data_IF_955232368207
#
_entry.id   IF_955232368207
#
_cell.length_a   1.000
_cell.length_b   1.000
_cell.length_c   1.000
_cell.angle_alpha   90.00
_cell.angle_beta   90.00
_cell.angle_gamma   90.00
#
_symmetry.space_group_name_H-M   'P 1'
#
loop_
_entity.id
_entity.type
_entity.pdbx_description
1 polymer ?
#
# COMPACT_ATOMS: atom_id res chain seq x y z
N UNK A 1 -14.87 -40.46 28.63
CA UNK A 1 -14.34 -39.70 28.22
C UNK A 1 -15.19 -38.24 28.50
N UNK A 2 -16.30 -37.99 27.86
CA UNK A 2 -17.20 -37.10 27.96
C UNK A 2 -17.78 -36.45 29.14
N UNK A 3 -17.21 -37.18 30.00
CA UNK A 3 -17.96 -36.86 31.61
C UNK A 3 -16.67 -36.54 32.31
N UNK A 4 -15.46 -36.51 31.71
CA UNK A 4 -14.58 -36.35 32.70
C UNK A 4 -13.85 -35.11 31.92
N UNK A 5 -14.55 -34.59 30.34
CA UNK A 5 -14.05 -33.43 30.44
C UNK A 5 -14.71 -31.94 30.74
N UNK A 6 -16.03 -32.96 30.82
CA UNK A 6 -17.68 -31.57 31.51
C UNK A 6 -16.78 -31.14 32.55
N UNK A 7 -16.50 -32.03 33.78
CA UNK A 7 -15.82 -31.40 34.79
C UNK A 7 -14.42 -30.93 34.98
N UNK A 8 -13.72 -30.85 34.29
CA UNK A 8 -12.39 -30.63 33.74
C UNK A 8 -13.00 -28.68 33.52
N UNK A 9 -14.00 -28.42 32.48
CA UNK A 9 -14.48 -27.28 32.02
C UNK A 9 -14.75 -26.61 33.31
N UNK A 10 -15.80 -27.02 34.02
CA UNK A 10 -16.29 -26.41 35.42
C UNK A 10 -15.12 -26.26 36.19
N UNK A 11 -14.17 -26.79 36.56
CA UNK A 11 -12.92 -26.58 37.32
C UNK A 11 -12.38 -25.92 36.89
N UNK A 12 -11.70 -25.25 36.08
CA UNK A 12 -11.76 -23.70 35.31
C UNK A 12 -12.82 -23.03 35.33
N UNK A 13 -13.96 -23.16 35.26
CA UNK A 13 -14.83 -22.30 35.51
C UNK A 13 -14.65 -21.76 37.21
N UNK A 14 -15.03 -22.64 38.07
CA UNK A 14 -14.60 -22.75 39.47
C UNK A 14 -13.68 -21.65 40.15
N UNK A 15 -12.19 -21.90 39.02
CA UNK A 15 -11.04 -21.07 39.50
C UNK A 15 -10.87 -19.44 38.72
N UNK A 16 -12.15 -18.86 38.29
CA UNK A 16 -12.04 -17.75 37.84
C UNK A 16 -13.52 -17.15 38.73
N UNK A 17 -14.32 -18.13 39.21
CA UNK A 17 -15.45 -17.81 40.03
C UNK A 17 -16.70 -17.67 39.06
N UNK A 18 -16.66 -18.19 38.18
CA UNK A 18 -17.62 -17.62 36.73
C UNK A 18 -18.62 -18.86 37.32
N UNK A 19 -18.94 -19.58 37.75
CA UNK A 19 -19.87 -20.76 38.21
C UNK A 19 -21.11 -20.62 39.30
N UNK A 20 -21.76 -21.01 38.77
CA UNK A 20 -23.01 -20.81 39.85
C UNK A 20 -22.92 -21.19 40.87
N UNK A 21 -23.80 -20.44 41.94
CA UNK A 21 -23.25 -21.22 43.81
C UNK A 21 -23.80 -22.48 44.06
N UNK A 22 -24.98 -22.89 43.11
CA UNK A 22 -25.60 -24.39 42.62
C UNK A 22 -24.35 -25.74 42.22
N UNK A 23 -23.96 -25.34 41.22
CA UNK A 23 -22.82 -26.03 40.38
C UNK A 23 -21.59 -25.66 41.04
N UNK A 24 -21.16 -24.91 41.97
CA UNK A 24 -20.10 -24.52 42.78
C UNK A 24 -19.61 -25.58 43.83
N UNK A 25 -21.19 -25.72 44.33
CA UNK A 25 -21.05 -26.50 45.64
C UNK A 25 -21.04 -27.86 45.46
N UNK A 26 -21.51 -28.34 44.01
CA UNK A 26 -21.73 -29.54 43.65
C UNK A 26 -20.20 -30.19 43.63
N UNK A 27 -19.49 -29.18 42.54
CA UNK A 27 -18.07 -29.53 41.86
C UNK A 27 -16.98 -29.39 43.32
N UNK A 28 -17.43 -28.55 43.97
CA UNK A 28 -16.50 -29.10 45.55
C UNK A 28 -16.42 -29.98 46.34
N UNK A 29 -18.02 -30.71 46.15
CA UNK A 29 -18.20 -31.91 46.96
C UNK A 29 -17.24 -32.91 45.91
N UNK A 30 -17.28 -32.48 44.99
CA UNK A 30 -16.62 -33.83 43.89
C UNK A 30 -15.32 -33.76 44.16
N UNK A 31 -14.96 -32.11 44.08
CA UNK A 31 -13.54 -32.28 44.76
C UNK A 31 -12.71 -33.02 45.80
N UNK A 32 -13.80 -33.47 46.95
CA UNK A 32 -13.27 -34.07 48.35
C UNK A 32 -13.67 -35.50 47.68
N UNK A 33 -14.11 -35.57 46.54
CA UNK A 33 -14.29 -37.71 46.41
C UNK A 33 -13.05 -37.91 45.73
N UNK A 34 -12.85 -37.34 44.64
CA UNK A 34 -11.78 -37.39 43.86
C UNK A 34 -10.83 -36.98 43.54
N UNK A 35 -9.79 -37.47 43.57
CA UNK A 35 -8.35 -37.45 43.90
C UNK A 35 -7.94 -37.08 42.56
N UNK A 36 -8.06 -37.60 41.63
CA UNK A 36 -7.54 -37.01 40.24
C UNK A 36 -8.25 -35.85 39.39
N UNK A 37 -9.38 -35.47 39.75
CA UNK A 37 -9.65 -34.18 39.75
C UNK A 37 -9.41 -33.03 41.03
N UNK A 38 -8.56 -33.40 41.81
CA UNK A 38 -7.85 -32.51 42.75
C UNK A 38 -6.89 -32.22 42.17
N UNK A 39 -5.70 -33.22 42.11
CA UNK A 39 -4.50 -33.02 41.56
C UNK A 39 -4.17 -32.36 39.84
N UNK A 40 -5.59 -32.49 39.18
CA UNK A 40 -5.78 -31.75 37.85
C UNK A 40 -6.00 -30.15 38.43
N UNK A 41 -6.66 -29.61 39.38
CA UNK A 41 -7.23 -28.69 39.83
C UNK A 41 -5.81 -27.72 40.21
N UNK A 42 -4.81 -28.62 41.42
CA UNK A 42 -3.84 -27.72 41.72
C UNK A 42 -3.19 -27.29 40.70
N UNK A 43 -2.83 -28.16 39.34
CA UNK A 43 -1.77 -28.12 38.67
C UNK A 43 -1.80 -27.06 37.63
N UNK A 44 -3.84 -26.78 37.98
CA UNK A 44 -4.60 -25.49 37.12
C UNK A 44 -3.74 -24.40 37.79
N UNK A 45 -4.42 -24.48 39.50
CA UNK A 45 -4.00 -23.08 39.85
C UNK A 45 -2.40 -22.43 39.87
N UNK A 46 -1.32 -24.20 40.09
CA UNK A 46 -0.52 -23.71 40.14
C UNK A 46 0.11 -22.66 39.05
N UNK A 47 -0.45 -23.17 37.94
CA UNK A 47 -0.17 -22.80 36.21
C UNK A 47 -0.77 -20.62 36.16
N UNK A 48 -1.44 -21.02 36.77
CA UNK A 48 -2.33 -19.55 36.69
C UNK A 48 -1.86 -18.70 37.52
N UNK A 49 -1.00 -19.20 38.78
CA UNK A 49 0.09 -18.40 39.86
C UNK A 49 1.16 -18.25 39.15
N UNK A 50 2.22 -18.82 38.49
CA UNK A 50 3.10 -18.54 37.39
C UNK A 50 2.65 -17.93 36.40
N UNK A 51 1.36 -17.50 35.36
CA UNK A 51 1.35 -16.51 34.73
C UNK A 51 1.06 -15.18 35.00
N UNK A 52 0.61 -15.39 36.60
CA UNK A 52 -0.12 -13.92 36.89
C UNK A 52 1.34 -12.95 37.28
N UNK A 53 1.97 -14.30 37.68
CA UNK A 53 3.39 -13.56 38.73
C UNK A 53 4.46 -12.93 37.17
N UNK A 54 4.06 -13.60 35.61
CA UNK A 54 4.36 -12.96 34.75
C UNK A 54 3.70 -11.84 34.31
N UNK A 55 2.92 -11.59 34.52
CA UNK A 55 1.73 -10.56 33.98
C UNK A 55 2.33 -8.97 34.64
N UNK A 56 3.14 -8.40 33.52
CA UNK A 56 4.02 -7.46 33.61
C UNK A 56 2.73 -6.55 33.92
N UNK A 57 2.89 -5.50 35.08
CA UNK A 57 2.28 -4.57 35.44
C UNK A 57 1.37 -3.77 34.55
N UNK A 58 0.13 -3.64 34.91
CA UNK A 58 -0.88 -2.93 34.04
C UNK A 58 -0.46 -1.05 33.94
N UNK A 59 0.65 -1.12 33.00
CA UNK A 59 0.85 0.41 32.78
C UNK A 59 0.06 1.22 32.67
N UNK A 60 0.14 2.52 33.90
CA UNK A 60 -0.71 3.55 33.48
C UNK A 60 -1.11 4.33 32.36
N UNK A 61 -2.20 4.55 32.30
CA UNK A 61 -2.49 5.45 30.91
C UNK A 61 -1.49 6.41 30.70
N UNK A 62 -1.78 7.50 31.74
CA UNK A 62 -0.54 8.75 31.99
C UNK A 62 1.02 8.34 31.46
N UNK A 63 1.28 7.12 31.96
CA UNK A 63 2.62 6.88 31.58
C UNK A 63 3.28 6.14 30.15
N UNK A 64 2.09 5.48 29.77
CA UNK A 64 2.12 5.09 28.46
C UNK A 64 1.78 6.03 27.57
N UNK A 65 1.18 7.22 27.51
CA UNK A 65 0.62 8.17 26.69
C UNK A 65 2.13 9.05 27.25
N UNK A 66 3.03 9.15 28.24
CA UNK A 66 4.55 9.99 28.45
C UNK A 66 5.39 9.18 27.15
N UNK A 67 5.57 7.54 27.32
CA UNK A 67 6.25 7.04 26.80
C UNK A 67 6.24 7.21 25.28
N UNK A 68 5.02 7.20 24.68
CA UNK A 68 4.83 7.28 23.49
C UNK A 68 5.06 8.72 23.09
N UNK A 69 4.89 9.78 23.43
CA UNK A 69 5.52 11.29 23.44
C UNK A 69 7.00 10.62 23.26
N UNK A 70 7.82 10.49 23.93
CA UNK A 70 8.88 10.67 24.12
C UNK A 70 9.45 9.37 22.68
N UNK A 71 8.69 8.51 22.29
CA UNK A 71 9.16 7.68 21.48
C UNK A 71 9.22 8.87 20.36
N UNK A 72 8.10 9.21 20.02
CA UNK A 72 7.57 9.94 19.26
C UNK A 72 8.64 11.48 19.10
N UNK A 73 9.55 11.69 20.12
CA UNK A 73 9.96 13.04 19.78
C UNK A 73 11.73 12.03 19.53
N UNK A 74 11.81 10.82 19.58
CA UNK A 74 13.30 9.91 19.41
C UNK A 74 13.22 9.88 17.36
N UNK A 75 11.73 9.46 17.26
CA UNK A 75 11.57 9.46 16.29
C UNK A 75 11.76 10.35 14.79
N UNK A 76 11.64 12.16 15.80
CA UNK A 76 11.82 12.73 14.89
C UNK A 76 13.06 13.22 14.87
N UNK A 77 14.20 13.08 15.90
CA UNK A 77 14.99 13.08 15.83
C UNK A 77 15.93 12.26 14.73
N UNK A 78 16.16 11.35 15.07
CA UNK A 78 16.39 10.26 14.18
C UNK A 78 16.22 10.03 12.19
N UNK A 79 14.69 10.42 12.17
CA UNK A 79 14.15 11.46 10.76
C UNK A 79 15.74 12.01 10.27
N UNK A 80 16.62 10.88 9.32
CA UNK A 80 17.50 11.93 8.72
C UNK A 80 17.24 12.97 8.43
N UNK A 81 18.35 14.19 8.64
CA UNK A 81 18.14 15.53 8.41
C UNK A 81 18.47 14.80 6.99
N UNK A 82 17.71 15.76 5.91
CA UNK A 82 17.80 15.51 4.46
C UNK A 82 19.05 15.90 4.27
N UNK A 83 20.02 15.31 3.63
CA UNK A 83 21.73 15.33 3.31
C UNK A 83 21.47 16.54 2.69
N UNK A 84 22.53 17.40 3.50
CA UNK A 84 23.27 18.43 2.32
C UNK A 84 23.29 18.26 1.05
N UNK A 85 24.14 17.08 0.79
CA UNK A 85 24.21 16.64 -0.31
C UNK A 85 22.95 17.07 -1.53
N UNK A 86 21.62 16.16 -1.08
CA UNK A 86 20.75 16.62 -2.05
C UNK A 86 20.00 17.92 -2.51
N UNK A 87 20.49 19.01 -1.33
CA UNK A 87 20.24 20.36 -2.33
C UNK A 87 21.51 20.85 -2.60
N UNK A 88 22.83 19.74 -2.85
CA UNK A 88 23.85 20.71 -3.36
C UNK A 88 24.04 19.98 -4.89
N UNK A 89 23.37 18.65 -5.21
CA UNK A 89 23.16 18.33 -6.43
C UNK A 89 22.02 18.46 -7.46
N UNK A 90 20.67 19.21 -6.76
CA UNK A 90 20.23 20.58 -6.89
C UNK A 90 20.64 21.59 -7.59
N UNK A 91 21.55 21.90 -7.33
CA UNK A 91 22.20 23.33 -7.44
C UNK A 91 23.22 23.06 -7.78
N UNK A 92 24.10 22.26 -8.23
CA UNK A 92 25.05 21.66 -8.98
C UNK A 92 24.47 21.22 -10.16
N UNK A 93 24.09 22.50 -11.05
CA UNK A 93 24.12 22.76 -12.44
C UNK A 93 25.05 21.99 -12.91
N UNK A 94 24.46 21.04 -13.94
CA UNK A 94 25.88 20.30 -14.68
C UNK A 94 26.50 21.25 -15.45
N UNK A 95 27.72 21.22 -14.93
CA UNK A 95 29.13 21.96 -15.71
C UNK A 95 28.68 22.28 -17.04
N UNK A 96 29.03 23.71 -17.72
CA UNK A 96 29.85 24.14 -18.64
C UNK A 96 30.92 23.42 -19.24
N UNK A 97 30.85 22.74 -20.32
CA UNK A 97 31.90 22.48 -21.31
C UNK A 97 31.55 22.28 -23.03
N UNK A 98 32.43 22.93 -23.85
CA UNK A 98 31.38 23.34 -24.95
C UNK A 98 31.89 22.01 -25.86
N UNK A 99 31.79 21.13 -25.90
CA UNK A 99 32.28 19.75 -26.75
C UNK A 99 31.02 19.00 -27.13
N UNK A 100 29.89 18.63 -26.09
CA UNK A 100 28.65 18.02 -26.24
C UNK A 100 27.47 18.04 -27.30
N UNK A 101 27.46 19.21 -27.85
CA UNK A 101 26.33 19.92 -28.53
C UNK A 101 26.07 19.54 -29.59
N UNK A 102 26.23 18.75 -30.83
CA UNK A 102 25.99 18.12 -31.41
C UNK A 102 25.05 16.61 -31.68
N UNK A 103 25.27 16.20 -30.34
CA UNK A 103 25.29 14.87 -30.46
C UNK A 103 24.02 14.87 -29.88
N UNK A 104 23.52 15.65 -28.74
CA UNK A 104 22.60 15.65 -27.87
C UNK A 104 21.09 16.01 -28.44
N UNK A 105 21.36 16.87 -29.25
CA UNK A 105 20.19 17.48 -30.16
C UNK A 105 19.61 16.61 -31.25
N UNK A 106 20.43 15.82 -31.48
CA UNK A 106 20.09 14.64 -32.84
C UNK A 106 19.46 13.75 -31.97
N UNK A 107 19.84 13.11 -30.56
CA UNK A 107 19.26 12.39 -29.86
C UNK A 107 17.61 12.68 -28.88
N UNK A 108 18.02 14.11 -28.73
CA UNK A 108 16.38 14.78 -28.43
C UNK A 108 15.49 14.68 -29.59
N UNK A 109 16.31 15.09 -30.53
CA UNK A 109 14.97 15.24 -32.04
C UNK A 109 14.45 14.21 -32.12
N UNK A 110 15.70 12.57 -32.39
CA UNK A 110 14.69 11.47 -32.23
C UNK A 110 13.63 10.93 -31.49
N UNK A 111 14.63 11.30 -30.00
CA UNK A 111 13.26 10.85 -28.97
C UNK A 111 12.15 11.58 -28.95
N UNK A 112 12.13 12.80 -29.55
CA UNK A 112 10.50 13.56 -29.53
C UNK A 112 10.16 12.53 -30.85
N UNK A 113 10.59 12.54 -31.84
CA UNK A 113 10.07 11.88 -33.23
C UNK A 113 9.73 10.63 -32.71
N UNK A 114 10.47 9.60 -31.74
CA UNK A 114 10.40 8.35 -31.34
C UNK A 114 8.52 8.21 -30.22
N UNK A 115 8.73 9.81 -29.28
CA UNK A 115 7.56 9.71 -28.74
C UNK A 115 6.45 10.37 -29.39
N UNK A 116 6.36 10.88 -30.78
CA UNK A 116 5.52 11.59 -31.08
C UNK A 116 4.92 10.83 -32.23
N UNK A 117 5.90 9.45 -32.89
CA UNK A 117 4.99 8.42 -33.46
C UNK A 117 4.66 7.33 -32.61
N UNK A 118 4.93 7.08 -31.46
CA UNK A 118 4.14 6.28 -30.70
C UNK A 118 2.54 7.06 -30.08
N UNK A 119 2.86 8.47 -30.24
CA UNK A 119 1.29 9.31 -29.45
C UNK A 119 0.45 8.46 -31.08
N UNK A 120 1.07 8.84 -32.30
CA UNK A 120 0.30 9.07 -33.59
C UNK A 120 -0.28 7.65 -33.36
N UNK A 121 -0.05 6.50 -33.22
CA UNK A 121 -0.05 5.26 -33.63
C UNK A 121 -0.20 4.22 -32.85
N UNK A 122 0.07 4.67 -31.72
CA UNK A 122 -0.57 3.52 -30.78
C UNK A 122 -0.96 4.18 -29.21
N UNK A 123 -1.53 4.89 -29.41
CA UNK A 123 -2.42 5.76 -28.63
C UNK A 123 -3.85 5.73 -28.41
N UNK A 124 -4.95 5.17 -27.88
CA UNK A 124 -6.07 4.82 -27.79
C UNK A 124 -5.47 6.02 -26.31
N UNK A 125 -5.31 6.96 -26.71
CA UNK A 125 -5.49 8.08 -25.12
C UNK A 125 -6.83 7.72 -24.84
N UNK A 126 -6.64 7.25 -23.44
CA UNK A 126 -8.29 7.58 -22.77
C UNK A 126 -7.64 8.99 -21.94
N UNK A 127 -8.24 10.07 -22.79
CA UNK A 127 -8.65 11.60 -22.36
C UNK A 127 -9.57 10.96 -21.49
N UNK A 128 -9.50 11.88 -19.91
CA UNK A 128 -10.78 11.53 -19.26
C UNK A 128 -11.41 12.93 -19.97
N UNK A 129 -12.86 12.39 -20.54
CA UNK A 129 -13.85 13.38 -20.95
C UNK A 129 -14.44 14.28 -19.46
N UNK A 130 -13.89 15.58 -19.78
CA UNK A 130 -13.93 16.40 -19.01
C UNK A 130 -12.88 17.38 -18.71
N UNK A 131 -11.57 17.47 -19.02
CA UNK A 131 -10.61 18.53 -18.29
C UNK A 131 -10.36 19.12 -19.85
N UNK A 132 -10.89 18.94 -20.82
CA UNK A 132 -10.82 19.87 -22.08
C UNK A 132 -11.40 21.18 -22.52
N UNK A 133 -11.35 21.89 -21.56
CA UNK A 133 -11.85 23.37 -21.94
C UNK A 133 -11.01 24.30 -21.52
N UNK A 134 -9.61 24.38 -21.95
CA UNK A 134 -8.91 25.48 -22.47
C UNK A 134 -7.35 25.01 -23.28
N UNK A 135 -8.06 24.31 -24.42
CA UNK A 135 -6.74 24.05 -25.21
C UNK A 135 -7.09 25.17 -26.29
N UNK A 136 -6.19 26.34 -25.97
CA UNK A 136 -6.10 27.69 -27.34
C UNK A 136 -5.96 27.03 -28.94
N UNK A 137 -7.05 27.64 -29.55
CA UNK A 137 -7.66 27.70 -30.84
C UNK A 137 -6.88 28.84 -31.47
N UNK A 138 -5.95 28.88 -32.26
CA UNK A 138 -5.08 30.42 -32.50
C UNK A 138 -6.06 30.89 -33.76
N UNK A 139 -6.99 30.07 -33.81
CA UNK A 139 -7.73 30.70 -35.38
C UNK A 139 -9.43 30.51 -35.26
N UNK A 140 -10.02 30.66 -33.74
CA UNK A 140 -11.18 31.17 -33.94
C UNK A 140 -11.76 31.65 -32.37
N UNK A 141 -12.88 32.87 -33.15
CA UNK A 141 -13.44 33.11 -31.84
C UNK A 141 -12.90 33.62 -30.29
N UNK A 142 -12.93 34.82 -29.73
CA UNK A 142 -12.92 35.17 -28.53
C UNK A 142 -13.29 34.35 -27.86
N UNK A 143 -12.36 34.27 -26.51
CA UNK A 143 -12.99 33.48 -25.46
C UNK A 143 -14.07 33.47 -24.44
N UNK A 144 -15.39 32.96 -24.70
CA UNK A 144 -16.54 33.75 -23.98
C UNK A 144 -15.56 33.65 -22.55
N UNK A 145 -16.14 34.79 -21.59
CA UNK A 145 -15.84 34.92 -20.37
C UNK A 145 -16.51 34.60 -19.92
N UNK A 146 -16.48 32.80 -19.07
CA UNK A 146 -16.94 31.95 -18.64
C UNK A 146 -16.90 31.06 -17.25
N UNK A 147 -14.99 31.41 -17.04
CA UNK A 147 -14.36 30.25 -16.23
C UNK A 147 -13.98 30.78 -15.35
N UNK A 148 -14.16 32.16 -14.95
CA UNK A 148 -14.19 32.48 -13.48
C UNK A 148 -14.87 31.95 -12.64
N UNK A 149 -14.04 30.59 -11.97
CA UNK A 149 -15.23 29.97 -10.84
C UNK A 149 -14.60 30.77 -9.93
N UNK A 150 -15.63 31.25 -9.27
CA UNK A 150 -15.78 32.63 -7.41
C UNK A 150 -14.63 32.32 -6.65
N UNK A 151 -13.89 30.61 -7.11
CA UNK A 151 -12.98 30.44 -5.45
C UNK A 151 -11.67 30.04 -6.05
N UNK A 152 -11.26 30.42 -6.89
CA UNK A 152 -9.81 30.50 -7.89
C UNK A 152 -8.95 31.14 -7.36
N UNK A 153 -8.08 31.02 -6.10
CA UNK A 153 -6.42 31.93 -5.44
C UNK A 153 -5.98 31.87 -6.58
N UNK A 154 -5.97 33.02 -7.18
CA UNK A 154 -4.97 34.10 -7.81
C UNK A 154 -3.58 34.41 -7.59
N UNK A 155 -2.45 33.62 -7.97
CA UNK A 155 -0.56 34.32 -7.62
C UNK A 155 0.15 34.19 -8.47
N UNK A 156 1.23 34.92 -8.34
CA UNK A 156 2.16 35.42 -9.12
C UNK A 156 1.35 36.76 -10.54
N UNK A 157 0.64 37.22 -10.05
CA UNK A 157 0.11 38.07 -11.67
C UNK A 157 1.03 38.95 -12.28
N UNK A 158 1.06 39.21 -13.27
CA UNK A 158 1.86 39.92 -14.05
C UNK A 158 1.56 40.46 -15.49
N UNK A 159 1.64 41.83 -15.20
CA UNK A 159 1.28 42.35 -17.04
C UNK A 159 2.44 42.02 -17.44
N UNK A 160 2.34 41.44 -18.70
CA UNK A 160 2.64 40.66 -19.84
C UNK A 160 3.22 41.94 -21.09
N UNK A 161 2.44 42.73 -21.33
CA UNK A 161 2.01 43.77 -22.39
C UNK A 161 0.63 44.19 -22.27
N UNK A 162 0.96 45.55 -22.75
CA UNK A 162 -0.31 47.05 -22.86
C UNK A 162 0.04 47.28 -23.92
N UNK A 163 -1.10 47.15 -25.29
CA UNK A 163 -1.09 48.30 -26.24
C UNK A 163 -2.30 49.47 -26.13
N UNK A 164 -1.22 50.69 -25.73
CA UNK A 164 -1.85 51.58 -25.77
C UNK A 164 -2.76 52.37 -26.67
N UNK A 165 -2.82 51.67 -28.17
CA UNK A 165 -3.48 51.83 -29.45
C UNK A 165 -4.50 51.33 -29.52
N UNK A 166 -5.00 50.11 -29.39
CA UNK A 166 -5.58 49.21 -29.24
C UNK A 166 -6.32 48.82 -27.71
N UNK A 167 -5.83 49.86 -26.52
CA UNK A 167 -6.08 48.87 -25.55
C UNK A 167 -6.02 47.95 -24.87
N UNK A 168 -5.55 46.84 -25.55
CA UNK A 168 -4.95 45.36 -25.02
C UNK A 168 -4.14 45.16 -23.94
N UNK A 169 -4.56 44.55 -22.78
CA UNK A 169 -3.87 44.22 -21.65
C UNK A 169 -3.97 42.36 -21.60
N UNK A 170 -2.18 42.32 -22.05
CA UNK A 170 -2.20 40.79 -21.27
C UNK A 170 -1.62 40.52 -20.16
N UNK A 171 -1.96 39.52 -19.46
CA UNK A 171 -1.47 39.42 -18.39
C UNK A 171 -1.60 37.39 -18.20
N UNK A 172 -0.41 37.48 -17.30
CA UNK A 172 0.23 35.99 -16.43
C UNK A 172 0.05 35.75 -15.43
N UNK A 173 -0.82 34.85 -15.03
CA UNK A 173 -1.07 34.67 -13.12
C UNK A 173 -1.14 32.69 -13.31
N UNK A 174 -0.56 32.23 -12.22
CA UNK A 174 -1.05 30.87 -11.47
C UNK A 174 -2.54 30.95 -10.97
N UNK A 175 -3.06 30.14 -11.25
CA UNK A 175 -4.60 29.94 -10.28
C UNK A 175 -4.33 28.57 -9.79
N UNK A 176 -4.82 28.72 -8.29
CA UNK A 176 -4.78 27.28 -7.28
C UNK A 176 -6.41 27.02 -7.36
N UNK A 177 -6.94 26.06 -7.82
CA UNK A 177 -8.21 25.86 -7.66
C UNK A 177 -8.81 24.52 -7.23
N UNK A 178 -9.28 24.91 -5.58
CA UNK A 178 -9.39 23.11 -5.00
C UNK A 178 -10.22 22.35 -5.86
N UNK A 179 -10.13 21.47 -5.88
CA UNK A 179 -11.28 20.35 -6.84
C UNK A 179 -11.96 19.60 -5.90
N UNK A 180 -13.17 19.43 -5.43
CA UNK A 180 -13.53 18.22 -4.40
C UNK A 180 -14.45 17.71 -5.31
N UNK A 181 -14.00 16.18 -5.55
CA UNK A 181 -14.74 14.78 -6.19
C UNK A 181 -15.37 13.82 -5.24
N UNK A 182 -16.88 13.69 -5.10
CA UNK A 182 -17.39 12.78 -4.74
C UNK A 182 -17.90 11.73 -5.40
N UNK A 183 -17.91 10.45 -5.33
CA UNK A 183 -18.36 9.58 -6.21
C UNK A 183 -17.72 8.27 -4.83
N UNK A 184 -17.93 6.55 -5.93
CA UNK A 184 -17.54 5.75 -5.35
C UNK A 184 -16.71 4.77 -5.81
N UNK A 185 -16.28 3.78 -6.01
CA UNK A 185 -15.61 3.20 -6.21
C UNK A 185 -15.55 2.35 -7.73
N UNK A 186 -16.63 2.37 -7.88
CA UNK A 186 -16.57 2.53 -9.91
C UNK A 186 -16.54 3.42 -10.22
N UNK A 187 -16.68 4.75 -9.51
CA UNK A 187 -16.43 5.60 -10.62
C UNK A 187 -14.93 5.62 -11.22
N UNK A 188 -14.90 5.95 -12.84
CA UNK A 188 -13.44 6.08 -13.03
C UNK A 188 -12.95 7.45 -12.85
N UNK A 189 -13.80 8.63 -12.72
CA UNK A 189 -12.88 9.64 -12.10
C UNK A 189 -12.20 9.34 -10.32
N UNK A 190 -12.72 8.75 -9.84
CA UNK A 190 -12.19 8.05 -8.26
C UNK A 190 -11.39 7.56 -8.04
N UNK A 191 -11.31 6.53 -9.46
CA UNK A 191 -10.58 5.70 -9.12
C UNK A 191 -8.95 6.30 -10.06
N UNK A 192 -8.93 7.08 -11.04
CA UNK A 192 -7.84 7.65 -11.70
C UNK A 192 -7.31 8.50 -10.53
N UNK A 193 -7.98 8.92 -9.44
CA UNK A 193 -7.42 10.05 -8.78
C UNK A 193 -6.73 9.67 -7.34
N UNK A 194 -7.64 7.93 -7.25
CA UNK A 194 -6.44 7.16 -6.42
C UNK A 194 -5.67 6.77 -7.16
N UNK A 195 -5.33 6.25 -7.88
CA UNK A 195 -4.22 5.61 -8.82
C UNK A 195 -3.17 7.01 -8.82
N UNK A 196 -3.36 8.12 -8.88
CA UNK A 196 -2.39 8.81 -9.52
C UNK A 196 -1.64 9.59 -7.28
N UNK A 197 -2.99 9.66 -6.61
CA UNK A 197 -2.73 9.69 -5.07
C UNK A 197 -1.29 8.63 -5.23
N UNK A 198 -1.42 7.76 -5.29
CA UNK A 198 -0.47 6.30 -4.69
C UNK A 198 0.58 6.36 -5.63
N UNK A 199 1.17 6.99 -6.60
CA UNK A 199 2.24 6.83 -7.23
C UNK A 199 2.89 8.48 -7.18
N UNK A 200 2.22 9.47 -7.10
CA UNK A 200 2.59 11.03 -7.26
C UNK A 200 2.72 11.89 -5.84
N UNK A 201 1.80 11.06 -4.64
CA UNK A 201 1.71 12.37 -3.58
C UNK A 201 3.02 12.23 -3.09
N UNK A 202 3.58 13.35 -2.46
CA UNK A 202 5.00 13.59 -1.57
C UNK A 202 4.41 12.86 -0.20
N UNK A 203 3.22 13.01 0.43
CA UNK A 203 3.01 12.39 1.56
C UNK A 203 2.69 10.68 1.14
N UNK A 204 3.35 9.93 2.22
CA UNK A 204 2.94 8.42 2.26
C UNK A 204 1.91 8.37 2.78
N UNK A 205 0.98 9.20 3.80
CA UNK A 205 0.22 8.62 4.58
C UNK A 205 -0.91 8.33 3.47
N UNK A 206 -0.89 9.43 2.53
CA UNK A 206 -1.77 9.70 1.34
C UNK A 206 -1.66 8.68 0.74
N UNK A 207 -0.80 7.83 0.07
CA UNK A 207 -0.36 7.01 -0.81
C UNK A 207 -0.19 5.66 0.01
N UNK A 208 -0.67 5.38 1.23
CA UNK A 208 -0.70 4.49 2.09
C UNK A 208 -2.33 4.51 2.37
N UNK A 209 -2.96 5.52 2.32
CA UNK A 209 -4.98 5.85 2.10
C UNK A 209 -5.22 5.37 0.90
N UNK A 210 -4.66 5.73 -0.04
CA UNK A 210 -4.99 5.12 -1.57
C UNK A 210 -4.80 3.93 -1.43
N UNK A 211 -3.80 2.97 -1.08
CA UNK A 211 -3.26 1.85 -1.48
C UNK A 211 -4.72 1.00 -0.98
N UNK A 212 -5.01 1.59 0.72
CA UNK A 212 -6.17 0.76 1.47
C UNK A 212 -7.80 0.78 0.60
N UNK A 213 -7.87 2.01 0.67
CA UNK A 213 -8.92 2.20 -0.28
C UNK A 213 -9.20 1.53 -1.62
N UNK A 214 -8.30 1.42 -2.43
CA UNK A 214 -8.24 0.46 -3.59
C UNK A 214 -8.52 -0.99 -2.92
N UNK A 215 -7.89 -1.45 -2.11
CA UNK A 215 -7.65 -3.14 -1.35
C UNK A 215 -8.79 -3.45 -0.53
N UNK A 216 -9.65 -2.60 -0.20
CA UNK A 216 -10.96 -2.80 0.45
C UNK A 216 -11.85 -3.10 -0.17
N UNK A 217 -12.29 -2.64 -1.85
CA UNK A 217 -13.09 -2.95 -2.71
C UNK A 217 -12.96 -3.65 -4.27
N UNK A 218 -12.05 -4.17 -3.98
CA UNK A 218 -10.96 -5.31 -4.99
C UNK A 218 -12.40 -6.19 -5.10
N UNK A 219 -12.44 -7.01 -4.57
CA UNK A 219 -13.31 -8.21 -4.13
C UNK A 219 -14.55 -8.57 -5.37
N UNK A 220 -15.05 -7.02 -5.71
CA UNK A 220 -16.35 -7.53 -6.90
C UNK A 220 -16.30 -7.28 -8.02
N UNK A 221 -15.05 -7.35 -8.58
CA UNK A 221 -14.91 -7.74 -10.39
C UNK A 221 -15.76 -6.29 -10.86
N UNK A 222 -15.56 -5.13 -9.98
CA UNK A 222 -16.16 -4.13 -10.53
C UNK A 222 -15.60 -3.12 -11.03
N UNK A 223 -14.43 -2.78 -11.53
CA UNK A 223 -13.76 -2.26 -12.55
C UNK A 223 -13.88 -1.97 -14.04
N UNK A 224 -14.12 -0.94 -14.52
CA UNK A 224 -14.52 -0.77 -15.77
C UNK A 224 -13.34 -0.94 -16.61
N UNK A 225 -12.79 -1.88 -17.56
CA UNK A 225 -11.69 -2.41 -18.13
C UNK A 225 -10.42 -1.32 -17.90
N UNK A 226 -10.74 -0.36 -18.72
CA UNK A 226 -9.66 0.62 -18.95
C UNK A 226 -9.01 0.99 -17.21
N UNK A 227 -9.95 1.32 -16.54
CA UNK A 227 -9.25 1.83 -15.38
C UNK A 227 -8.92 0.68 -14.29
N UNK A 228 -9.50 -0.44 -14.78
CA UNK A 228 -8.63 -1.73 -13.86
C UNK A 228 -7.40 -1.82 -14.36
N UNK A 229 -6.78 -1.37 -15.45
CA UNK A 229 -5.42 -1.54 -15.54
C UNK A 229 -4.84 -0.71 -15.19
N UNK A 230 -4.76 0.59 -15.22
CA UNK A 230 -4.41 2.12 -14.65
C UNK A 230 -4.16 1.76 -12.65
N UNK A 231 -5.22 1.21 -12.19
CA UNK A 231 -5.02 0.92 -11.00
C UNK A 231 -3.83 -0.49 -10.64
N UNK A 232 -4.43 -1.36 -11.35
CA UNK A 232 -3.41 -2.40 -11.46
C UNK A 232 -1.40 -1.81 -11.70
N UNK A 233 -1.78 -1.23 -12.66
CA UNK A 233 0.49 -0.16 -13.07
C UNK A 233 0.47 0.42 -11.37
N UNK A 234 -0.83 1.51 -11.29
CA UNK A 234 -0.36 2.04 -10.16
C UNK A 234 0.08 1.63 -8.49
N UNK A 235 -0.45 -0.17 -8.44
CA UNK A 235 -0.11 -0.43 -7.40
C UNK A 235 1.33 -1.45 -7.49
N UNK A 236 1.46 -2.18 -8.67
CA UNK A 236 2.51 -2.78 -9.22
C UNK A 236 3.93 -1.46 -8.87
N UNK A 237 3.70 -0.18 -9.68
CA UNK A 237 4.65 0.86 -9.36
C UNK A 237 5.22 0.89 -8.07
N UNK A 238 3.84 1.03 -6.83
CA UNK A 238 4.16 1.23 -6.17
C UNK A 238 4.81 0.43 -4.94
N UNK A 239 4.69 -0.58 -5.48
CA UNK A 239 5.03 -2.65 -4.47
C UNK A 239 6.61 -2.29 -4.93
N UNK A 240 7.24 -1.98 -6.38
CA UNK A 240 8.66 -1.93 -6.60
C UNK A 240 9.29 -0.80 -6.53
N UNK A 241 8.49 0.63 -6.32
CA UNK A 241 9.27 1.69 -6.44
C UNK A 241 9.25 2.50 -5.10
N UNK A 242 7.99 2.53 -4.62
CA UNK A 242 7.96 3.66 -3.28
C UNK A 242 9.16 3.35 -2.02
N UNK A 243 9.36 4.82 -1.59
CA UNK A 243 10.25 4.40 -0.92
C UNK A 243 9.88 3.99 0.87
N UNK A 244 8.98 4.53 0.60
CA UNK A 244 8.02 3.65 2.25
C UNK A 244 7.64 2.20 2.34
N UNK A 245 8.19 1.49 3.20
CA UNK A 245 7.41 0.28 3.16
C UNK A 245 6.27 -0.24 3.28
N UNK A 246 6.33 0.66 4.57
CA UNK A 246 4.50 0.79 4.84
C UNK A 246 3.48 0.95 3.11
N UNK A 247 4.06 1.75 2.71
CA UNK A 247 2.93 1.54 1.33
C UNK A 247 3.31 0.63 0.72
N UNK A 248 4.02 -0.12 0.69
CA UNK A 248 4.38 -0.96 -0.55
C UNK A 248 4.33 -2.18 -0.07
N UNK A 249 4.11 -2.63 1.13
CA UNK A 249 3.34 -3.63 1.65
C UNK A 249 1.58 -4.01 1.65
N UNK A 250 1.05 -2.35 1.50
CA UNK A 250 -0.52 -2.34 1.74
C UNK A 250 -0.43 -2.20 0.30
N UNK A 251 0.23 -2.03 -0.38
CA UNK A 251 -0.08 -1.92 -2.41
C UNK A 251 -0.11 -3.11 -2.39
N UNK A 252 0.71 -4.21 -2.01
CA UNK A 252 0.61 -5.44 -2.11
C UNK A 252 -0.14 -6.46 -1.89
N UNK A 253 -0.85 -5.91 -0.53
CA UNK A 253 -1.98 -6.57 -0.35
C UNK A 253 -3.28 -6.12 -1.30
N UNK A 254 -3.04 -4.96 -1.65
CA UNK A 254 -4.41 -4.78 -2.48
C UNK A 254 -3.83 -5.45 -4.00
N UNK A 255 -2.91 -5.48 -4.43
CA UNK A 255 -2.30 -6.02 -5.82
C UNK A 255 -2.90 -7.62 -5.27
N UNK A 256 -2.91 -8.26 -4.72
CA UNK A 256 -2.91 -9.45 -4.48
C UNK A 256 -4.34 -10.26 -5.38
N UNK A 257 -5.30 -9.30 -5.20
CA UNK A 257 -6.58 -9.15 -6.11
C UNK A 257 -6.97 -9.04 -7.74
N UNK A 258 -5.64 -8.64 -7.68
CA UNK A 258 -5.38 -8.84 -9.73
C UNK A 258 -4.66 -10.00 -10.21
N UNK A 259 -4.22 -11.37 -8.76
CA UNK A 259 -4.17 -12.11 -9.09
C UNK A 259 -4.90 -13.61 -9.77
N UNK A 260 -4.42 -14.34 -10.65
CA UNK A 260 -3.11 -14.30 -11.48
C UNK A 260 -2.43 -13.77 -12.49
N UNK A 261 -3.21 -12.37 -12.90
CA UNK A 261 -2.53 -11.80 -13.90
C UNK A 261 -0.80 -11.52 -13.81
N UNK A 262 -0.47 -12.01 -14.88
CA UNK A 262 0.80 -12.24 -15.35
C UNK A 262 1.94 -10.99 -14.98
N UNK A 263 1.45 -9.60 -14.84
CA UNK A 263 2.28 -8.13 -14.54
C UNK A 263 2.09 -8.08 -13.08
N UNK A 264 1.15 -8.92 -12.26
CA UNK A 264 0.89 -8.48 -10.93
C UNK A 264 1.86 -9.65 -10.24
N UNK A 265 1.46 -11.43 -11.07
CA UNK A 265 2.41 -12.20 -10.30
C UNK A 265 3.97 -11.73 -10.61
N UNK A 266 4.04 -11.66 -11.74
CA UNK A 266 5.82 -10.95 -11.64
C UNK A 266 6.16 -9.71 -10.49
N UNK A 267 5.97 -8.88 -10.17
CA UNK A 267 5.66 -8.00 -9.38
C UNK A 267 5.88 -8.46 -7.81
N UNK A 268 4.96 -9.43 -7.57
CA UNK A 268 5.23 -9.96 -6.45
C UNK A 268 6.45 -11.27 -6.59
N UNK A 269 6.36 -11.91 -7.35
CA UNK A 269 7.34 -12.60 -7.55
C UNK A 269 8.86 -11.87 -7.37
N UNK A 270 9.19 -11.00 -7.71
CA UNK A 270 10.04 -9.92 -7.82
C UNK A 270 10.31 -9.25 -6.18
N UNK A 271 9.54 -8.73 -5.30
CA UNK A 271 9.65 -8.33 -4.40
C UNK A 271 10.00 -9.98 -3.60
N UNK A 272 10.32 -10.77 -3.82
CA UNK A 272 9.81 -12.22 -2.95
C UNK A 272 11.55 -12.84 -3.36
N UNK A 273 12.08 -12.28 -4.57
CA UNK A 273 13.26 -12.50 -4.96
C UNK A 273 14.44 -11.47 -4.37
N UNK A 274 13.93 -10.17 -4.38
CA UNK A 274 15.02 -9.31 -4.62
C UNK A 274 14.96 -8.68 -3.05
N UNK A 275 13.93 -8.56 -2.56
CA UNK A 275 13.76 -7.65 -0.86
C UNK A 275 14.24 -7.81 0.03
N UNK A 276 15.29 -6.83 0.61
CA UNK A 276 16.19 -7.37 1.68
C UNK A 276 15.12 -6.99 3.30
N UNK A 277 14.27 -6.80 3.41
CA UNK A 277 13.25 -6.98 4.15
C UNK A 277 12.66 -8.70 4.42
N UNK A 278 12.59 -9.16 5.29
CA UNK A 278 12.60 -10.42 5.54
C UNK A 278 10.61 -10.54 5.54
N UNK A 279 10.35 -9.48 6.30
CA UNK A 279 8.97 -9.40 6.86
C UNK A 279 8.08 -8.82 4.91
N UNK A 280 8.52 -8.25 4.48
CA UNK A 280 8.24 -8.25 2.97
C UNK A 280 8.32 -9.63 2.05
N UNK A 281 9.55 -10.53 2.29
CA UNK A 281 9.25 -11.56 1.25
C UNK A 281 8.24 -12.31 1.95
N UNK A 282 8.28 -12.59 3.51
CA UNK A 282 6.98 -13.17 4.19
C UNK A 282 5.67 -12.92 3.17
N UNK A 283 5.71 -11.45 3.16
CA UNK A 283 4.24 -10.65 2.68
C UNK A 283 4.01 -11.35 1.21
N UNK A 284 5.24 -10.89 0.91
CA UNK A 284 4.96 -11.52 -0.85
C UNK A 284 4.50 -13.22 -1.28
N UNK A 285 4.95 -14.14 -0.36
CA UNK A 285 4.81 -15.38 -0.23
C UNK A 285 3.79 -15.70 0.23
N UNK A 286 2.86 -15.07 1.29
CA UNK A 286 2.00 -15.77 1.90
C UNK A 286 0.55 -14.67 1.11
N UNK A 287 0.99 -14.07 -0.21
CA UNK A 287 0.06 -12.99 -1.34
C UNK A 287 -0.28 -14.32 -2.22
N UNK A 288 0.78 -15.57 -2.81
CA UNK A 288 0.66 -16.28 -3.52
C UNK A 288 -0.48 -17.54 -2.97
N UNK A 289 -1.48 -17.24 -3.48
CA UNK A 289 -2.66 -18.39 -3.25
C UNK A 289 -2.52 -18.98 -4.55
N UNK A 290 -1.93 -20.70 -4.25
CA UNK A 290 -2.03 -21.62 -5.48
C UNK A 290 -3.04 -21.67 -6.47
N UNK A 291 -3.93 -21.90 -5.50
CA UNK A 291 -5.33 -22.17 -6.23
C UNK A 291 -6.09 -21.05 -7.20
N UNK A 292 -5.42 -19.96 -7.21
CA UNK A 292 -5.71 -18.92 -8.51
C UNK A 292 -4.96 -19.16 -9.93
N UNK A 293 -4.07 -19.92 -9.31
CA UNK A 293 -3.14 -20.40 -10.84
C UNK A 293 -2.86 -21.63 -11.13
N UNK A 294 -4.07 -21.20 -12.15
CA UNK A 294 -4.32 -22.73 -12.82
C UNK A 294 -3.89 -22.82 -14.25
N UNK A 295 -3.27 -22.09 -14.73
CA UNK A 295 -2.68 -21.77 -16.19
C UNK A 295 -1.80 -20.75 -16.50
N UNK A 296 -0.94 -21.37 -17.73
CA UNK A 296 0.13 -20.89 -17.71
C UNK A 296 -0.03 -19.43 -18.33
N UNK A 297 0.35 -18.37 -18.58
CA UNK A 297 2.20 -18.70 -17.70
C UNK A 297 2.46 -18.57 -16.45
N UNK A 298 1.27 -17.54 -15.60
CA UNK A 298 1.71 -17.50 -14.19
C UNK A 298 2.21 -18.58 -13.03
N UNK A 299 1.30 -20.00 -13.47
CA UNK A 299 1.62 -20.79 -12.72
C UNK A 299 3.05 -21.21 -12.99
N UNK A 300 3.73 -21.06 -14.48
CA UNK A 300 5.04 -21.69 -14.40
C UNK A 300 5.87 -20.90 -13.40
N UNK A 301 5.22 -19.70 -13.79
CA UNK A 301 6.48 -18.78 -13.23
C UNK A 301 6.08 -18.58 -11.69
N UNK A 302 5.46 -19.09 -11.18
CA UNK A 302 5.10 -19.44 -9.54
C UNK A 302 5.90 -20.42 -8.83
N UNK A 303 5.54 -21.84 -9.80
CA UNK A 303 6.44 -22.72 -9.52
C UNK A 303 7.74 -22.54 -9.76
N UNK A 304 8.49 -22.40 -10.65
CA UNK A 304 9.83 -22.31 -10.78
C UNK A 304 10.81 -20.93 -9.71
N UNK A 305 9.57 -20.15 -9.40
CA UNK A 305 10.27 -19.25 -8.43
C UNK A 305 10.02 -20.06 -6.56
N UNK A 306 8.86 -20.69 -6.47
CA UNK A 306 9.09 -21.32 -5.42
C UNK A 306 9.47 -22.06 -5.05
N UNK A 307 10.39 -23.11 -6.40
CA UNK A 307 11.48 -24.07 -6.48
C UNK A 307 13.11 -23.35 -5.84
N UNK A 308 13.34 -22.51 -6.98
CA UNK A 308 14.33 -21.64 -6.44
C UNK A 308 14.44 -20.65 -5.08
N UNK A 309 12.99 -20.57 -4.25
CA UNK A 309 13.19 -20.33 -3.22
C UNK A 309 13.40 -20.89 -1.83
N UNK A 310 12.77 -22.29 -2.01
CA UNK A 310 12.80 -23.56 -1.17
C UNK A 310 14.28 -23.94 -0.88
N UNK A 311 15.01 -23.67 -1.73
CA UNK A 311 16.49 -24.36 -1.88
C UNK A 311 17.15 -23.12 -1.69
N UNK A 312 16.97 -22.00 -2.18
CA UNK A 312 18.37 -20.89 -1.93
C UNK A 312 17.57 -19.60 -0.78
N UNK A 313 16.49 -19.75 -0.31
CA UNK A 313 16.23 -18.57 0.64
C UNK A 313 16.68 -18.78 1.98
N UNK A 314 17.57 -17.60 2.51
CA UNK A 314 17.78 -17.78 3.90
C UNK A 314 16.85 -17.99 4.81
N UNK A 315 15.81 -17.35 4.56
CA UNK A 315 14.67 -17.35 5.61
C UNK A 315 13.79 -18.89 5.79
N UNK A 316 14.10 -19.08 6.67
CA UNK A 316 13.77 -20.82 6.97
C UNK A 316 12.35 -20.73 7.31
N UNK A 317 11.15 -19.99 6.94
CA UNK A 317 9.93 -19.70 6.71
C UNK A 317 9.28 -19.34 5.46
N UNK A 318 9.95 -19.01 4.99
CA UNK A 318 10.14 -18.89 3.22
C UNK A 318 10.43 -20.21 2.69
N UNK A 319 11.30 -20.90 2.93
CA UNK A 319 12.16 -22.12 2.75
C UNK A 319 10.79 -23.28 2.51
N UNK A 320 10.27 -23.44 4.04
CA UNK A 320 9.15 -24.34 4.33
C UNK A 320 7.83 -23.69 3.95
N UNK A 321 7.42 -22.80 3.83
CA UNK A 321 6.18 -22.49 2.90
C UNK A 321 6.25 -22.82 1.58
N UNK A 322 7.30 -22.61 0.93
CA UNK A 322 8.17 -22.51 -0.82
C UNK A 322 7.71 -24.09 -0.82
N UNK A 323 8.39 -24.67 -0.35
CA UNK A 323 8.07 -26.62 -0.21
C UNK A 323 7.16 -27.27 0.07
N UNK A 324 6.51 -26.37 0.83
CA UNK A 324 4.31 -27.05 0.83
C UNK A 324 3.76 -26.84 -0.08
N UNK A 325 3.79 -25.37 0.07
CA UNK A 325 3.16 -25.16 -1.62
C UNK A 325 3.53 -25.91 -2.94
N UNK A 326 4.84 -26.40 -2.70
CA UNK A 326 5.02 -27.32 -4.26
C UNK A 326 4.55 -28.65 -3.80
N UNK A 327 4.89 -29.37 -2.54
CA UNK A 327 3.76 -30.41 -2.37
C UNK A 327 2.52 -30.45 -2.89
N UNK A 328 1.75 -29.38 -2.49
CA UNK A 328 0.55 -28.94 -2.38
C UNK A 328 -0.07 -29.18 -4.13
N UNK A 329 0.98 -28.90 -4.88
CA UNK A 329 0.66 -28.71 -6.78
C UNK A 329 1.12 -30.36 -6.86
N UNK A 330 1.47 -31.52 -6.47
CA UNK A 330 1.84 -32.65 -6.66
C UNK A 330 0.87 -33.68 -6.75
N UNK A 331 -0.14 -33.12 -5.55
CA UNK A 331 -1.28 -34.20 -5.08
C UNK A 331 -2.45 -33.93 -6.28
#
# INVERSE_FOLDING_TARGET
MERQKHVQNELILLLYEELDDTAAKSVRRHLSTCTGCRAYFEELQRLHRTTHALQTSVVDDDELLALRRDLMRQIRKERPQESLIDRLLTVAGFGSGPVWRPVAVLSAVAAIAFLAGFLIVGGDAYVLPGLHQAAYDPYGGAPSSGLMSQDAQITNLRIIAQDQSSGDIEFEFEAVMPVYIKGNMHDPDVQAVLAKALVSSQNPGIRLRAANVIGERSQQNDFVDGTRRVIKESLISAVLYDENRGVRLEAMKALRDFLPDSAATSAILLVLKTETNVAMKIAAINSLDLAKFTEAPSRQLLLDALRERSVLDENNYIRIRATSALQEVQQ
#
